data_IF_535331604627
#
_entry.id   IF_535331604627
#
_cell.length_a   1.000
_cell.length_b   1.000
_cell.length_c   1.000
_cell.angle_alpha   90.00
_cell.angle_beta   90.00
_cell.angle_gamma   90.00
#
_symmetry.space_group_name_H-M   'P 1'
#
loop_
_entity.id
_entity.type
_entity.pdbx_description
1 polymer ?
#
# COMPACT_ATOMS: atom_id res chain seq x y z
N UNK A 1 -25.58 -22.52 -2.62
CA UNK A 1 -25.30 -23.76 -3.14
C UNK A 1 -23.61 -23.48 -3.29
N UNK A 2 -22.93 -22.70 -4.29
CA UNK A 2 -21.54 -22.98 -4.48
C UNK A 2 -21.07 -22.22 -3.18
N UNK A 3 -21.65 -21.09 -2.88
CA UNK A 3 -20.93 -19.87 -1.97
C UNK A 3 -21.77 -20.20 -0.58
N UNK A 4 -22.38 -21.32 -0.26
CA UNK A 4 -23.22 -21.36 1.05
C UNK A 4 -24.14 -20.51 1.36
N UNK A 5 -25.22 -19.77 0.21
CA UNK A 5 -26.31 -18.65 0.36
C UNK A 5 -27.75 -19.12 0.47
N UNK A 6 -28.38 -18.72 0.55
CA UNK A 6 -29.95 -18.94 0.93
C UNK A 6 -30.53 -18.73 -0.16
N UNK A 7 -30.91 -19.08 -0.97
CA UNK A 7 -31.73 -19.31 -2.60
C UNK A 7 -33.04 -18.05 -2.02
N UNK A 8 -33.79 -18.60 -1.11
CA UNK A 8 -34.94 -18.18 -0.85
C UNK A 8 -35.02 -16.94 -0.22
N UNK A 9 -33.75 -16.51 0.52
CA UNK A 9 -33.64 -14.84 1.03
C UNK A 9 -33.20 -14.03 -0.02
N UNK A 10 -34.32 -13.49 -0.25
CA UNK A 10 -33.84 -12.50 -1.96
C UNK A 10 -33.78 -11.29 -1.07
N UNK A 11 -34.13 -10.14 0.17
CA UNK A 11 -34.49 -9.03 0.81
C UNK A 11 -33.31 -9.01 1.43
N UNK A 12 -32.51 -9.81 1.76
CA UNK A 12 -31.31 -8.93 2.35
C UNK A 12 -29.88 -9.06 1.30
N UNK A 13 -28.85 -8.47 1.45
CA UNK A 13 -27.34 -8.93 1.24
C UNK A 13 -27.33 -9.99 2.23
N UNK A 14 -26.48 -10.66 1.43
CA UNK A 14 -25.72 -11.99 1.72
C UNK A 14 -24.06 -11.79 0.57
N UNK A 15 -23.05 -12.29 1.90
CA UNK A 15 -21.79 -13.12 1.50
C UNK A 15 -21.44 -14.36 1.46
N UNK A 16 -20.59 -14.86 0.50
CA UNK A 16 -19.90 -16.22 0.66
C UNK A 16 -18.86 -16.45 0.06
N UNK A 17 -18.27 -17.95 0.02
CA UNK A 17 -17.14 -17.92 -0.60
C UNK A 17 -17.03 -19.11 -1.60
N UNK A 18 -16.38 -19.18 -2.58
CA UNK A 18 -16.33 -20.47 -3.18
C UNK A 18 -14.78 -20.77 -3.74
N UNK A 19 -14.64 -21.91 -3.30
CA UNK A 19 -12.92 -22.60 -3.73
C UNK A 19 -13.01 -23.19 -5.12
N UNK A 20 -12.39 -22.41 -6.14
CA UNK A 20 -12.60 -22.97 -7.79
C UNK A 20 -11.22 -23.28 -7.68
N UNK A 21 -11.26 -24.42 -8.80
CA UNK A 21 -9.73 -24.92 -9.52
C UNK A 21 -10.09 -24.76 -11.31
N UNK A 22 -9.01 -23.88 -11.80
CA UNK A 22 -9.66 -23.52 -12.88
C UNK A 22 -7.75 -23.40 -13.62
N UNK A 23 -8.20 -24.58 -14.83
CA UNK A 23 -6.57 -24.55 -15.48
C UNK A 23 -5.53 -24.97 -14.34
N UNK A 24 -5.92 -25.95 -13.21
CA UNK A 24 -5.12 -26.36 -12.56
C UNK A 24 -4.47 -25.05 -10.90
N UNK A 25 -4.92 -23.97 -11.14
CA UNK A 25 -5.06 -22.95 -10.50
C UNK A 25 -5.99 -22.47 -9.64
N UNK A 26 -5.94 -22.86 -8.40
CA UNK A 26 -7.31 -22.46 -7.07
C UNK A 26 -7.30 -21.04 -7.37
N UNK A 27 -8.82 -20.68 -6.98
CA UNK A 27 -9.00 -19.66 -7.17
C UNK A 27 -9.85 -19.22 -6.21
N UNK A 28 -9.99 -18.35 -4.83
CA UNK A 28 -10.72 -18.26 -3.71
C UNK A 28 -11.90 -16.90 -4.28
N UNK A 29 -13.07 -17.38 -4.74
CA UNK A 29 -14.31 -16.44 -5.05
C UNK A 29 -15.24 -15.50 -4.03
N UNK A 30 -14.74 -14.48 -3.38
CA UNK A 30 -15.49 -13.90 -2.43
C UNK A 30 -16.83 -13.74 -3.47
N UNK A 31 -18.23 -14.02 -3.24
CA UNK A 31 -19.63 -13.41 -3.56
C UNK A 31 -20.21 -12.55 -2.44
N UNK A 32 -20.96 -11.51 -3.22
CA UNK A 32 -21.75 -11.05 -2.43
C UNK A 32 -22.87 -10.47 -3.81
N UNK A 33 -24.08 -10.38 -2.67
CA UNK A 33 -25.33 -10.67 -3.31
C UNK A 33 -26.04 -8.84 -2.56
N UNK A 34 -26.81 -8.17 -3.14
CA UNK A 34 -27.30 -7.22 -2.73
C UNK A 34 -28.56 -6.66 -3.50
N UNK A 35 -29.70 -6.78 -2.47
CA UNK A 35 -31.16 -6.59 -3.22
C UNK A 35 -31.43 -5.34 -4.20
N UNK A 36 -31.62 -5.16 -5.03
CA UNK A 36 -32.14 -4.27 -5.84
C UNK A 36 -33.67 -4.02 -6.39
N UNK A 37 -33.87 -3.12 -7.37
CA UNK A 37 -35.52 -2.60 -7.59
C UNK A 37 -35.48 -3.69 -8.80
N UNK A 38 -34.42 -4.21 -9.16
CA UNK A 38 -34.78 -5.07 -10.55
C UNK A 38 -34.42 -6.99 -9.68
N UNK A 39 -33.98 -6.91 -9.06
CA UNK A 39 -33.97 -8.09 -8.63
C UNK A 39 -32.10 -8.32 -7.66
N UNK A 40 -31.54 -9.35 -7.45
CA UNK A 40 -30.74 -9.05 -7.05
C UNK A 40 -29.28 -8.83 -7.39
N UNK A 41 -28.38 -7.97 -7.56
CA UNK A 41 -26.90 -7.88 -7.84
C UNK A 41 -26.16 -8.45 -7.13
N UNK A 42 -24.94 -9.51 -8.09
CA UNK A 42 -24.20 -9.83 -7.71
C UNK A 42 -22.63 -9.74 -8.04
N UNK A 43 -21.74 -9.57 -7.00
CA UNK A 43 -20.49 -9.05 -7.24
C UNK A 43 -19.58 -10.09 -7.15
N UNK A 44 -18.97 -10.37 -7.87
CA UNK A 44 -17.94 -11.90 -7.80
C UNK A 44 -15.95 -11.08 -7.79
N UNK A 45 -15.65 -11.55 -6.57
CA UNK A 45 -14.01 -11.03 -6.58
C UNK A 45 -13.18 -12.51 -6.52
N UNK A 46 -12.50 -12.49 -7.70
CA UNK A 46 -11.52 -13.35 -8.08
C UNK A 46 -10.18 -13.19 -7.11
N UNK A 47 -9.82 -13.97 -6.23
CA UNK A 47 -8.44 -13.60 -5.71
C UNK A 47 -7.99 -14.74 -5.60
N UNK A 48 -6.70 -14.84 -6.71
CA UNK A 48 -5.82 -15.62 -6.87
C UNK A 48 -4.44 -16.22 -6.13
N UNK A 49 -4.02 -17.09 -5.87
CA UNK A 49 -2.72 -17.44 -5.15
C UNK A 49 -1.22 -16.30 -5.75
N UNK A 50 -0.98 -15.65 -5.18
CA UNK A 50 -0.12 -14.29 -5.71
C UNK A 50 1.43 -14.82 -4.91
N UNK A 51 2.10 -14.67 -5.63
CA UNK A 51 3.27 -14.33 -5.34
C UNK A 51 4.08 -13.13 -5.05
N UNK A 52 4.31 -13.16 -3.92
CA UNK A 52 4.82 -11.65 -3.02
C UNK A 52 6.23 -11.46 -3.53
N UNK A 53 7.26 -10.78 -4.07
CA UNK A 53 8.68 -10.57 -4.20
C UNK A 53 8.87 -8.96 -4.46
N UNK A 54 10.12 -8.70 -4.30
CA UNK A 54 10.29 -7.34 -4.22
C UNK A 54 10.61 -6.59 -5.88
N UNK A 55 10.84 -7.59 -6.15
CA UNK A 55 11.02 -7.31 -8.51
C UNK A 55 9.06 -7.17 -8.74
N UNK A 56 8.33 -7.62 -7.85
CA UNK A 56 6.74 -7.59 -8.48
C UNK A 56 6.60 -6.24 -8.25
N UNK A 57 7.12 -5.71 -7.29
CA UNK A 57 6.65 -4.24 -6.91
C UNK A 57 7.08 -3.14 -7.76
N UNK A 58 8.04 -3.34 -8.64
CA UNK A 58 8.55 -2.55 -9.53
C UNK A 58 9.35 -1.35 -8.82
N UNK A 59 9.97 -1.38 -7.92
CA UNK A 59 10.73 -0.53 -6.84
C UNK A 59 11.79 0.25 -7.66
N UNK A 60 12.36 1.54 -7.90
CA UNK A 60 13.23 1.60 -8.38
C UNK A 60 14.53 1.41 -7.32
N UNK A 61 15.62 1.09 -7.92
CA UNK A 61 17.01 0.69 -7.30
C UNK A 61 17.36 1.91 -6.08
N UNK A 62 17.74 2.47 -5.57
CA UNK A 62 17.91 3.64 -5.08
C UNK A 62 16.53 3.46 -3.80
N UNK A 63 14.75 3.51 -4.25
CA UNK A 63 14.27 3.23 -3.23
C UNK A 63 14.39 1.40 -2.88
N UNK A 64 14.87 0.79 -3.41
CA UNK A 64 14.44 -0.40 -3.11
C UNK A 64 15.66 -0.79 -2.03
N UNK A 65 16.90 -0.25 -2.35
CA UNK A 65 17.94 -0.32 -1.44
C UNK A 65 17.63 0.47 0.25
N UNK A 66 16.90 1.50 0.22
CA UNK A 66 16.35 1.64 1.74
C UNK A 66 15.25 0.80 1.95
N UNK A 67 14.16 0.80 0.97
CA UNK A 67 13.37 -0.70 1.63
C UNK A 67 14.22 -1.81 2.12
N UNK A 68 15.36 -2.51 1.46
CA UNK A 68 15.69 -3.29 2.22
C UNK A 68 16.81 -2.89 3.59
N UNK A 69 16.91 -1.95 3.72
CA UNK A 69 17.81 -1.19 4.72
C UNK A 69 16.80 -1.67 5.94
N UNK A 70 15.32 -0.89 5.52
CA UNK A 70 14.46 -1.01 6.73
C UNK A 70 13.66 -2.41 7.42
N UNK A 71 13.82 -3.16 6.15
CA UNK A 71 13.30 -4.09 6.71
C UNK A 71 14.33 -5.12 7.61
N UNK A 72 16.03 -4.77 6.79
CA UNK A 72 16.86 -5.43 8.08
C UNK A 72 17.11 -4.78 9.27
N UNK A 73 16.44 -3.69 10.05
CA UNK A 73 15.56 -3.00 11.56
C UNK A 73 15.43 -4.28 12.96
N UNK A 74 15.88 -4.21 13.41
CA UNK A 74 15.82 -5.22 14.69
C UNK A 74 14.47 -5.05 15.31
N UNK A 75 13.89 -3.04 15.41
CA UNK A 75 12.90 -2.80 15.85
C UNK A 75 12.43 -1.86 15.33
N UNK A 76 11.05 -1.30 15.13
CA UNK A 76 10.32 0.02 14.85
C UNK A 76 9.15 0.01 14.20
N UNK A 77 8.22 0.50 13.92
CA UNK A 77 7.41 0.95 13.00
C UNK A 77 7.59 1.32 11.64
N UNK A 78 7.23 0.17 10.37
CA UNK A 78 7.19 0.91 9.33
C UNK A 78 5.75 0.90 8.82
N UNK A 79 5.40 2.52 8.31
CA UNK A 79 4.30 2.37 7.90
C UNK A 79 3.92 2.62 6.24
N UNK A 80 2.99 2.05 5.85
CA UNK A 80 2.19 2.40 4.20
C UNK A 80 1.31 2.91 4.16
N UNK A 81 1.36 4.05 3.54
CA UNK A 81 0.29 5.08 3.36
C UNK A 81 0.14 5.15 2.00
N UNK A 82 -1.86 5.52 2.17
CA UNK A 82 -2.36 5.65 0.62
C UNK A 82 -3.77 5.11 0.52
N UNK A 83 -4.72 5.80 -0.35
CA UNK A 83 -5.85 5.74 -0.46
C UNK A 83 -6.37 4.28 -0.56
N UNK A 84 -7.77 3.50 -0.47
CA UNK A 84 -7.83 2.32 -0.83
C UNK A 84 -7.57 2.11 -1.59
N UNK A 85 -7.04 0.74 -2.78
CA UNK A 85 -6.93 0.34 -3.60
C UNK A 85 -5.73 0.66 -4.22
N UNK A 86 -4.90 1.45 -3.52
CA UNK A 86 -3.78 1.94 -3.82
C UNK A 86 -2.49 0.64 -3.44
N UNK A 87 -2.37 -0.27 -2.97
CA UNK A 87 -1.75 -1.67 -3.00
C UNK A 87 -0.81 -1.78 -1.59
N UNK A 88 -1.23 -1.05 -0.96
CA UNK A 88 -0.21 -0.96 0.35
C UNK A 88 -0.51 -2.63 1.00
N UNK A 89 -1.15 -3.32 0.99
CA UNK A 89 -1.40 -4.70 0.95
C UNK A 89 -0.50 -5.64 0.42
N UNK A 90 -0.46 -5.49 -0.95
CA UNK A 90 0.11 -6.16 -1.71
C UNK A 90 1.90 -5.71 -1.55
N UNK A 91 2.21 -4.34 -1.18
CA UNK A 91 3.70 -3.99 -0.32
C UNK A 91 3.90 -4.66 0.91
N UNK A 92 3.19 -4.81 1.69
CA UNK A 92 3.04 -5.19 2.73
C UNK A 92 3.39 -6.25 2.99
N UNK A 93 2.72 -7.41 1.91
CA UNK A 93 2.64 -8.85 2.06
C UNK A 93 3.77 -9.14 1.28
N UNK A 94 4.79 -8.46 0.82
CA UNK A 94 6.32 -8.47 0.00
C UNK A 94 6.92 -8.42 0.79
N UNK A 95 6.73 -7.44 1.36
CA UNK A 95 7.85 -7.13 2.97
C UNK A 95 7.92 -8.61 3.72
N UNK A 96 6.61 -8.77 4.35
CA UNK A 96 6.73 -9.91 5.16
C UNK A 96 7.55 -11.53 4.34
N UNK A 97 7.15 -11.43 2.83
CA UNK A 97 7.59 -12.54 2.38
C UNK A 97 9.05 -12.42 2.43
N UNK A 98 9.61 -11.14 2.22
CA UNK A 98 11.22 -11.07 2.74
C UNK A 98 11.51 -11.18 3.32
N UNK A 99 10.98 -10.92 4.81
CA UNK A 99 11.03 -11.11 6.43
C UNK A 99 11.44 -12.75 7.01
N UNK A 100 10.19 -13.85 5.92
CA UNK A 100 10.01 -15.24 6.05
C UNK A 100 11.15 -16.17 5.53
N UNK A 101 11.46 -16.16 6.91
CA UNK A 101 12.91 -17.07 7.32
C UNK A 101 12.20 -18.27 8.74
N UNK A 102 12.85 -19.00 8.74
CA UNK A 102 12.91 -20.03 9.86
C UNK A 102 12.91 -19.27 10.81
N UNK A 103 13.45 -18.76 11.20
CA UNK A 103 14.13 -18.16 12.49
C UNK A 103 13.30 -16.53 13.20
N UNK A 104 12.55 -16.36 11.90
CA UNK A 104 11.80 -15.24 12.58
C UNK A 104 10.22 -15.71 12.90
N UNK A 105 9.60 -15.34 13.89
CA UNK A 105 7.97 -15.52 13.91
C UNK A 105 7.41 -14.56 13.59
N UNK A 106 6.62 -14.41 12.46
CA UNK A 106 5.69 -13.34 11.87
C UNK A 106 4.22 -13.50 12.17
N UNK A 107 3.76 -12.56 12.70
CA UNK A 107 1.94 -12.67 13.21
C UNK A 107 1.48 -11.34 12.64
N UNK A 108 0.52 -11.58 12.30
CA UNK A 108 -0.55 -10.75 11.38
C UNK A 108 -1.90 -10.43 11.97
N UNK A 109 -2.67 -9.37 12.38
CA UNK A 109 -3.73 -8.88 12.35
C UNK A 109 -4.59 -8.45 11.60
N UNK A 110 -5.31 -8.62 10.42
CA UNK A 110 -6.20 -8.28 9.83
C UNK A 110 -7.19 -8.32 9.27
N UNK A 111 -8.62 -7.56 8.59
CA UNK A 111 -9.69 -7.17 8.32
C UNK A 111 -9.97 -7.15 6.95
N UNK A 112 -10.25 -8.44 6.22
CA UNK A 112 -10.08 -9.93 6.77
C UNK A 112 -8.40 -10.01 5.97
N UNK A 113 -8.12 -11.15 6.17
CA UNK A 113 -7.33 -11.93 5.37
C UNK A 113 -7.31 -11.94 3.89
N UNK A 114 -6.57 -11.10 3.06
CA UNK A 114 -6.50 -10.76 1.32
C UNK A 114 -5.83 -12.50 1.12
N UNK A 115 -4.61 -12.27 1.53
CA UNK A 115 -4.10 -13.61 0.64
C UNK A 115 -3.33 -14.83 2.09
N UNK A 116 -2.87 -16.02 1.37
CA UNK A 116 -2.44 -16.57 2.48
C UNK A 116 -1.21 -16.78 2.24
N UNK A 117 0.03 -16.05 3.28
CA UNK A 117 1.12 -16.34 3.20
C UNK A 117 1.73 -17.31 3.86
N UNK A 118 2.30 -18.62 3.27
CA UNK A 118 3.01 -19.68 3.86
C UNK A 118 4.10 -19.50 5.24
N UNK A 119 3.61 -19.89 5.97
CA UNK A 119 4.89 -19.93 7.44
C UNK A 119 4.84 -18.79 8.32
N UNK A 120 3.69 -17.90 7.51
CA UNK A 120 3.10 -16.53 8.31
C UNK A 120 2.05 -17.21 9.50
N UNK A 121 1.43 -16.68 10.73
CA UNK A 121 0.79 -17.00 11.21
C UNK A 121 -0.55 -15.53 11.02
N UNK A 122 -1.64 -15.82 10.35
CA UNK A 122 -2.21 -14.78 10.37
C UNK A 122 -3.34 -14.83 10.59
N UNK A 123 -4.22 -13.79 11.61
CA UNK A 123 -5.22 -14.01 12.09
C UNK A 123 -6.22 -13.05 11.59
N UNK A 124 -7.55 -12.82 11.27
CA UNK A 124 -8.50 -12.24 10.82
C UNK A 124 -8.92 -11.60 12.29
N UNK A 125 -9.43 -10.23 11.95
CA UNK A 125 -10.30 -9.71 12.71
C UNK A 125 -12.17 -10.50 12.76
N UNK A 126 -12.36 -10.37 14.45
CA UNK A 126 -13.99 -11.10 14.42
C UNK A 126 -14.39 -9.79 14.87
N UNK A 127 -15.41 -9.00 14.25
CA UNK A 127 -16.12 -8.35 15.42
C UNK A 127 -17.08 -9.24 16.62
N UNK A 128 -18.03 -10.33 15.96
CA UNK A 128 -18.65 -11.41 16.38
C UNK A 128 -18.39 -11.59 17.90
N UNK A 129 -17.05 -12.17 18.10
CA UNK A 129 -16.51 -12.78 19.00
C UNK A 129 -15.38 -11.67 19.95
N UNK A 130 -15.52 -10.54 19.30
CA UNK A 130 -14.73 -9.04 20.29
C UNK A 130 -13.18 -9.15 19.73
N UNK A 131 -13.31 -10.18 18.59
CA UNK A 131 -11.49 -10.30 18.35
C UNK A 131 -11.46 -8.68 17.48
N UNK A 132 -10.57 -7.63 17.75
CA UNK A 132 -10.46 -6.28 17.42
C UNK A 132 -9.20 -6.25 17.24
N UNK A 133 -8.38 -5.33 15.74
CA UNK A 133 -7.26 -4.87 15.75
C UNK A 133 -6.38 -4.80 17.56
N UNK A 134 -6.53 -3.93 18.08
CA UNK A 134 -5.97 -3.63 19.12
C UNK A 134 -6.29 -4.76 20.36
N UNK A 135 -7.41 -5.66 20.41
CA UNK A 135 -7.48 -6.78 21.40
C UNK A 135 -6.73 -8.56 20.52
N UNK A 136 -6.44 -8.32 19.43
CA UNK A 136 -5.84 -9.52 18.74
C UNK A 136 -4.00 -9.08 18.75
N UNK A 137 -3.51 -7.55 18.67
CA UNK A 137 -2.63 -7.42 18.72
C UNK A 137 -2.06 -7.56 20.34
N UNK A 138 -2.33 -7.24 21.27
CA UNK A 138 -1.84 -7.56 22.53
C UNK A 138 -1.94 -9.39 23.27
N UNK A 139 -2.55 -9.85 21.96
CA UNK A 139 -2.49 -11.35 21.94
C UNK A 139 -1.26 -11.82 21.34
N UNK A 140 -1.43 -11.01 20.37
CA UNK A 140 -0.04 -11.34 19.65
C UNK A 140 1.38 -11.04 20.21
N UNK A 141 1.46 -10.25 21.19
CA UNK A 141 2.85 -9.72 22.08
C UNK A 141 3.08 -10.97 23.30
N UNK A 142 1.56 -11.21 23.36
CA UNK A 142 2.28 -12.33 24.40
C UNK A 142 2.42 -13.78 23.73
N UNK A 143 2.89 -13.83 22.78
CA UNK A 143 3.28 -14.83 21.69
C UNK A 143 4.36 -15.02 21.50
N UNK A 144 5.59 -14.04 21.82
CA UNK A 144 6.75 -14.14 21.26
C UNK A 144 7.32 -14.12 19.75
N UNK A 145 6.53 -12.38 19.01
CA UNK A 145 6.87 -12.84 17.92
C UNK A 145 7.89 -11.35 17.49
N UNK A 146 8.42 -11.93 16.51
CA UNK A 146 9.90 -11.31 16.10
C UNK A 146 9.33 -9.92 15.03
N UNK A 147 8.25 -10.08 14.38
CA UNK A 147 7.31 -8.80 13.26
C UNK A 147 6.43 -9.34 13.49
N UNK A 148 5.91 -8.12 13.70
CA UNK A 148 4.51 -7.83 13.98
C UNK A 148 3.92 -6.97 12.73
N UNK A 149 2.64 -7.55 11.90
CA UNK A 149 1.69 -6.81 11.06
C UNK A 149 0.50 -6.54 11.47
N UNK A 150 -0.01 -5.41 11.54
CA UNK A 150 -1.27 -4.59 11.44
C UNK A 150 -1.95 -4.01 10.41
N UNK A 151 -3.20 -4.67 9.98
CA UNK A 151 -3.61 -4.22 8.81
C UNK A 151 -3.82 -2.90 8.67
N UNK A 152 -4.32 -2.70 9.42
CA UNK A 152 -4.26 -0.71 9.51
C UNK A 152 -4.44 -0.45 11.04
N UNK A 153 -4.15 1.13 11.29
CA UNK A 153 -4.43 1.78 12.52
C UNK A 153 -5.37 3.05 12.41
N UNK A 154 -5.74 2.73 12.84
CA UNK A 154 -7.93 3.63 12.77
C UNK A 154 -7.73 4.22 14.27
N UNK A 155 -7.41 3.76 15.13
CA UNK A 155 -7.68 4.35 16.45
C UNK A 155 -6.26 4.42 17.55
N UNK A 156 -6.89 5.26 18.44
CA UNK A 156 -5.13 5.73 19.13
C UNK A 156 -4.68 4.68 19.93
N UNK A 157 -5.48 3.40 20.54
CA UNK A 157 -5.30 2.26 21.57
C UNK A 157 -4.67 1.01 20.48
N UNK A 158 -4.97 0.96 19.05
CA UNK A 158 -3.87 0.44 18.40
C UNK A 158 -2.81 0.52 17.96
N UNK A 159 -2.59 2.59 17.76
CA UNK A 159 -1.11 3.05 17.73
C UNK A 159 -0.84 2.72 18.98
N UNK A 160 -0.63 2.97 20.34
CA UNK A 160 -0.25 3.24 21.23
C UNK A 160 -0.10 1.57 21.59
N UNK A 161 -0.92 0.74 21.21
CA UNK A 161 -0.29 -1.05 21.07
C UNK A 161 1.02 -1.24 20.18
N UNK A 162 0.92 -0.58 19.04
CA UNK A 162 2.08 -1.07 17.69
C UNK A 162 3.78 0.09 18.62
N UNK A 163 3.40 1.03 18.64
CA UNK A 163 4.02 1.61 19.61
C UNK A 163 5.14 1.07 20.75
N UNK A 164 4.13 0.42 21.47
CA UNK A 164 4.76 -0.50 22.79
C UNK A 164 5.72 -1.17 22.17
N UNK A 165 5.03 -2.17 21.40
CA UNK A 165 5.75 -3.31 20.74
C UNK A 165 7.10 -2.80 20.05
N UNK A 166 6.82 -1.99 18.80
CA UNK A 166 8.08 -0.93 18.59
C UNK A 166 9.23 -0.77 19.29
N UNK A 167 8.70 -0.08 20.79
CA UNK A 167 9.65 0.12 21.51
C UNK A 167 10.44 -1.18 22.66
N UNK A 168 9.37 -2.30 22.59
CA UNK A 168 10.18 -3.34 22.91
C UNK A 168 10.98 -4.50 22.15
N UNK A 169 11.47 -3.98 21.18
CA UNK A 169 11.97 -4.67 20.18
C UNK A 169 11.82 -5.32 19.06
N UNK A 170 10.31 -5.31 18.75
CA UNK A 170 9.45 -6.07 17.28
C UNK A 170 9.43 -5.20 16.42
N UNK A 171 9.81 -5.57 15.25
CA UNK A 171 9.57 -4.80 13.86
C UNK A 171 7.68 -4.79 13.87
N UNK A 172 7.40 -3.96 13.21
CA UNK A 172 5.96 -3.69 13.03
C UNK A 172 5.61 -3.32 11.63
N UNK A 173 4.66 -3.51 11.06
CA UNK A 173 4.44 -2.60 9.83
C UNK A 173 2.59 -2.43 10.08
N UNK A 174 2.33 -1.63 9.56
CA UNK A 174 0.71 -1.51 9.77
C UNK A 174 0.73 -0.40 8.24
N UNK A 175 -0.91 0.07 8.05
CA UNK A 175 -1.23 1.17 7.22
C UNK A 175 -1.94 1.83 7.72
N UNK A 176 -2.24 3.44 7.10
CA UNK A 176 -2.82 4.31 7.23
C UNK A 176 -2.79 4.95 5.82
N UNK A 177 -4.39 5.73 6.39
CA UNK A 177 -5.25 5.72 5.13
C UNK A 177 -4.60 7.53 5.01
N UNK A 178 -3.71 7.66 4.70
CA UNK A 178 -3.40 9.39 4.58
C UNK A 178 -2.69 9.93 3.02
N UNK A 179 -2.70 10.90 2.33
CA UNK A 179 -2.48 11.30 0.37
C UNK A 179 -1.03 11.09 0.77
N UNK A 180 -0.27 11.18 1.70
CA UNK A 180 1.44 11.81 1.52
C UNK A 180 1.67 10.85 2.40
N UNK A 181 3.46 10.62 2.59
CA UNK A 181 4.17 10.06 3.84
C UNK A 181 4.17 11.59 4.77
N UNK A 182 4.31 12.38 5.15
CA UNK A 182 4.24 13.47 6.34
C UNK A 182 3.07 13.17 6.97
N UNK A 183 2.12 13.45 5.97
CA UNK A 183 0.31 13.57 6.80
C UNK A 183 0.42 12.21 7.24
N UNK A 184 1.29 11.16 6.96
CA UNK A 184 1.25 9.93 8.06
C UNK A 184 1.53 10.73 9.35
N UNK A 185 2.54 11.18 9.47
CA UNK A 185 2.70 11.83 10.74
C UNK A 185 2.25 12.48 11.54
N UNK A 186 1.67 13.34 10.99
CA UNK A 186 0.49 14.53 11.92
C UNK A 186 -0.77 13.43 11.90
N UNK A 187 -1.04 12.06 11.38
CA UNK A 187 -2.35 11.52 11.76
C UNK A 187 -2.10 11.15 12.23
N UNK A 188 -0.97 10.50 12.92
CA UNK A 188 -0.81 9.89 14.71
C UNK A 188 -0.59 10.79 15.62
N UNK A 189 0.07 12.11 14.92
CA UNK A 189 -0.15 12.75 16.47
C UNK A 189 -1.70 13.30 16.72
N UNK A 190 -2.80 13.60 15.23
CA UNK A 190 -3.72 14.00 15.34
C UNK A 190 -4.79 12.76 16.23
N UNK A 191 -4.73 11.41 16.15
CA UNK A 191 -5.09 10.45 16.66
C UNK A 191 -4.83 10.24 18.54
N UNK A 192 -3.83 11.07 18.70
CA UNK A 192 -3.46 11.51 19.58
C UNK A 192 -2.00 10.71 20.53
N UNK A 193 -0.97 10.26 19.84
CA UNK A 193 -0.19 9.77 19.77
C UNK A 193 0.83 10.57 20.21
N UNK A 194 1.56 10.49 21.15
CA UNK A 194 2.92 11.47 21.94
C UNK A 194 3.47 11.41 20.59
N UNK A 195 3.82 13.49 20.07
CA UNK A 195 5.20 13.36 19.39
C UNK A 195 6.15 12.48 19.62
N UNK A 196 6.88 12.43 21.06
CA UNK A 196 8.03 11.96 21.22
C UNK A 196 8.28 10.49 20.84
N UNK A 197 7.50 9.81 21.02
CA UNK A 197 6.82 8.55 20.88
C UNK A 197 6.57 8.26 19.47
N UNK A 198 6.03 8.94 18.39
CA UNK A 198 6.14 8.87 17.03
C UNK A 198 7.76 8.43 16.37
N UNK A 199 8.49 10.16 17.09
CA UNK A 199 9.63 10.31 16.75
C UNK A 199 10.80 9.22 17.20
N UNK A 200 10.28 8.49 18.59
CA UNK A 200 11.95 7.23 18.99
C UNK A 200 11.13 5.70 17.89
N UNK A 201 9.65 5.73 18.28
CA UNK A 201 9.00 4.19 17.27
C UNK A 201 8.84 3.83 16.15
N UNK A 202 9.07 5.08 15.41
CA UNK A 202 8.65 4.87 13.80
C UNK A 202 9.77 5.00 13.03
N UNK A 203 10.33 3.82 11.78
CA UNK A 203 11.53 4.01 11.17
C UNK A 203 11.38 5.31 9.69
N UNK A 204 10.16 4.45 9.27
CA UNK A 204 9.75 5.45 7.81
C UNK A 204 8.20 5.38 7.79
N UNK A 205 7.77 6.06 7.16
CA UNK A 205 6.51 6.48 6.18
C UNK A 205 6.88 5.56 4.44
N UNK A 206 6.25 5.19 3.87
CA UNK A 206 5.67 5.05 2.95
C UNK A 206 4.67 5.06 1.97
N UNK A 207 4.58 6.51 1.09
CA UNK A 207 3.21 6.64 1.16
C UNK A 207 3.54 6.10 -0.56
N UNK A 208 1.95 5.67 -0.73
CA UNK A 208 2.09 4.50 -2.39
C UNK A 208 0.93 5.02 -3.25
N UNK A 209 0.65 5.16 -4.38
CA UNK A 209 -0.09 5.47 -5.58
C UNK A 209 0.00 3.76 -6.63
N UNK A 210 -1.25 3.79 -7.30
CA UNK A 210 -0.97 2.93 -8.54
C UNK A 210 -1.59 3.73 -9.67
N UNK A 211 -0.76 3.39 -10.80
CA UNK A 211 -0.85 3.95 -12.18
C UNK A 211 -0.58 2.64 -13.01
N UNK A 212 -1.79 2.85 -13.55
CA UNK A 212 -1.76 2.03 -14.96
C UNK A 212 -0.53 2.17 -15.78
N UNK A 213 -0.47 0.55 -16.17
CA UNK A 213 0.91 0.05 -16.78
C UNK A 213 0.42 0.49 -18.57
N UNK A 214 1.03 1.36 -19.45
CA UNK A 214 1.22 0.79 -20.82
C UNK A 214 1.18 -0.08 -21.41
N UNK A 215 0.17 -0.38 -23.15
CA UNK A 215 0.25 -1.44 -23.09
C UNK A 215 1.35 -1.77 -24.36
N UNK A 216 2.39 -2.86 -24.05
CA UNK A 216 3.97 -2.67 -25.02
C UNK A 216 3.11 -3.26 -26.19
N UNK A 217 2.21 -3.56 -26.93
CA UNK A 217 1.59 -3.79 -28.05
C UNK A 217 1.16 -2.50 -28.66
N UNK A 218 0.46 -1.76 -27.99
CA UNK A 218 -0.57 -0.74 -28.95
C UNK A 218 -0.12 0.58 -28.57
N UNK A 219 1.14 1.04 -27.13
CA UNK A 219 0.96 2.22 -26.91
C UNK A 219 2.11 3.20 -27.82
N UNK A 220 1.47 4.30 -28.13
CA UNK A 220 1.69 5.75 -29.38
C UNK A 220 2.86 6.48 -28.63
N UNK A 221 3.97 6.97 -29.41
CA UNK A 221 4.30 7.99 -29.14
C UNK A 221 3.56 9.53 -28.78
N UNK A 222 3.91 10.33 -27.27
CA UNK A 222 3.33 11.50 -26.89
C UNK A 222 4.35 12.80 -28.04
N UNK A 223 3.52 13.15 -28.67
CA UNK A 223 4.00 14.33 -29.49
C UNK A 223 4.09 15.28 -28.54
N UNK A 224 3.45 15.99 -27.51
CA UNK A 224 3.89 17.12 -27.48
C UNK A 224 4.24 16.99 -25.48
N UNK A 225 4.99 15.47 -25.44
CA UNK A 225 5.65 15.35 -24.37
C UNK A 225 6.45 16.20 -23.49
N UNK A 226 7.30 16.87 -24.37
CA UNK A 226 7.98 18.19 -23.46
C UNK A 226 7.37 18.87 -22.78
N UNK A 227 6.09 19.77 -23.39
CA UNK A 227 5.17 20.65 -22.98
C UNK A 227 4.52 20.03 -21.68
N UNK A 228 3.84 18.94 -21.81
CA UNK A 228 3.14 18.15 -21.02
C UNK A 228 3.95 17.73 -19.67
N UNK A 229 5.00 17.56 -19.62
CA UNK A 229 6.46 17.59 -18.91
C UNK A 229 6.80 18.65 -18.10
N UNK A 230 6.58 19.72 -18.95
CA UNK A 230 6.92 20.96 -18.33
C UNK A 230 5.73 21.16 -16.98
N UNK A 231 4.70 20.63 -17.22
CA UNK A 231 3.27 20.82 -16.16
C UNK A 231 3.77 20.07 -15.03
N UNK A 232 4.54 18.65 -15.22
CA UNK A 232 5.01 18.00 -14.01
C UNK A 232 5.69 18.99 -13.22
N UNK A 233 6.23 19.98 -13.68
CA UNK A 233 7.73 20.83 -12.98
C UNK A 233 8.89 19.75 -13.51
N UNK A 234 8.82 19.16 -14.65
CA UNK A 234 9.95 18.38 -15.41
C UNK A 234 10.64 19.19 -16.22
N UNK A 235 11.59 19.35 -15.97
CA UNK A 235 12.43 20.27 -16.72
C UNK A 235 13.73 19.88 -17.45
N UNK A 236 13.97 18.21 -17.23
CA UNK A 236 15.23 17.53 -17.49
C UNK A 236 14.99 16.81 -19.05
N UNK A 237 16.40 16.57 -19.29
CA UNK A 237 16.00 15.89 -20.43
C UNK A 237 15.47 14.86 -20.77
N UNK A 238 14.69 14.89 -22.32
CA UNK A 238 13.80 13.70 -22.55
C UNK A 238 14.63 12.76 -23.52
N UNK A 239 15.32 11.98 -22.93
CA UNK A 239 16.26 10.83 -23.73
C UNK A 239 15.59 10.07 -24.58
N UNK A 240 14.36 9.90 -24.37
CA UNK A 240 13.92 8.29 -24.51
C UNK A 240 12.51 8.98 -25.06
N UNK A 241 11.42 8.33 -26.34
CA UNK A 241 9.83 8.69 -26.32
C UNK A 241 9.67 8.44 -25.23
N UNK A 242 8.45 9.78 -25.19
CA UNK A 242 7.22 8.83 -23.96
C UNK A 242 6.10 8.99 -24.44
N UNK A 243 5.62 8.31 -24.17
CA UNK A 243 4.45 7.26 -24.79
C UNK A 243 3.24 7.29 -23.96
N UNK A 244 2.28 7.55 -24.77
CA UNK A 244 0.95 7.56 -24.38
C UNK A 244 -0.26 6.65 -24.63
N UNK A 245 -1.35 6.46 -23.97
CA UNK A 245 -1.95 5.17 -24.25
C UNK A 245 -2.77 5.69 -25.60
N UNK A 246 -3.09 4.65 -26.51
CA UNK A 246 -3.70 4.78 -27.70
C UNK A 246 -5.03 4.33 -27.63
N UNK A 247 -5.54 5.40 -27.92
CA UNK A 247 -7.43 5.21 -28.12
C UNK A 247 -7.95 4.39 -28.70
N UNK A 248 -9.10 3.69 -27.98
CA UNK A 248 -9.62 2.45 -27.94
C UNK A 248 -8.75 1.31 -28.13
N UNK A 249 -7.26 1.86 -27.42
CA UNK A 249 -6.66 0.22 -27.06
C UNK A 249 -6.29 -1.24 -28.39
N UNK A 250 -5.71 -2.13 -27.86
CA UNK A 250 -5.65 -3.20 -28.74
C UNK A 250 -6.27 -4.53 -28.05
N UNK A 251 -6.80 -5.53 -28.94
CA UNK A 251 -7.11 -7.02 -28.25
C UNK A 251 -6.43 -7.47 -26.82
N UNK A 252 -5.37 -7.15 -26.93
CA UNK A 252 -3.64 -7.38 -26.05
C UNK A 252 -4.11 -6.91 -24.66
N UNK A 253 -4.93 -5.49 -24.65
CA UNK A 253 -5.42 -4.67 -23.58
C UNK A 253 -6.95 -4.74 -23.72
N UNK A 254 -7.72 -5.17 -24.17
CA UNK A 254 -9.04 -5.33 -24.17
C UNK A 254 -9.34 -3.58 -23.98
N UNK A 255 -8.87 -3.22 -25.21
CA UNK A 255 -9.29 -1.83 -25.90
C UNK A 255 -9.04 -0.66 -25.09
N UNK A 256 -8.39 -1.06 -23.98
CA UNK A 256 -7.82 0.22 -23.18
C UNK A 256 -6.91 0.69 -22.80
N UNK A 257 -5.59 0.46 -24.08
CA UNK A 257 -4.83 1.42 -23.89
C UNK A 257 -3.60 0.57 -22.98
N UNK A 258 -3.77 -0.19 -21.34
CA UNK A 258 -3.22 -0.16 -20.54
C UNK A 258 -3.41 -1.99 -20.14
N UNK A 259 -2.37 -2.59 -19.73
CA UNK A 259 -2.28 -3.82 -19.08
C UNK A 259 -1.69 -3.89 -17.34
N UNK A 260 -2.59 -4.20 -16.92
CA UNK A 260 -1.28 -4.27 -15.70
C UNK A 260 -1.36 -2.84 -14.99
N UNK A 261 -1.34 -2.56 -13.44
CA UNK A 261 -0.84 -1.13 -12.41
C UNK A 261 0.62 -1.70 -12.05
N UNK A 262 1.11 -0.96 -11.67
CA UNK A 262 2.43 -0.52 -10.82
C UNK A 262 1.87 0.45 -10.18
N UNK A 263 3.00 0.22 -9.34
CA UNK A 263 3.19 1.60 -8.00
C UNK A 263 4.35 2.95 -7.97
N UNK A 264 4.04 3.65 -7.47
CA UNK A 264 4.97 4.95 -7.64
C UNK A 264 4.38 5.40 -6.06
N UNK A 265 5.61 5.49 -5.53
CA UNK A 265 5.88 5.70 -4.10
C UNK A 265 7.04 7.55 -3.84
N UNK A 266 6.91 8.01 -2.34
CA UNK A 266 7.62 8.22 -1.61
C UNK A 266 7.82 7.56 -0.37
N UNK A 267 8.91 8.00 0.20
CA UNK A 267 9.32 7.85 1.14
C UNK A 267 10.18 8.95 2.11
N UNK A 268 9.56 8.91 3.68
CA UNK A 268 10.34 9.63 4.20
C UNK A 268 10.55 9.10 5.85
N UNK A 269 11.96 9.11 6.33
CA UNK A 269 12.61 8.55 7.08
C UNK A 269 12.41 9.19 8.61
N UNK A 270 12.49 8.50 9.29
CA UNK A 270 12.46 8.84 10.66
C UNK A 270 13.92 9.43 11.00
N UNK A 271 14.68 10.42 10.50
CA UNK A 271 15.93 10.64 11.01
C UNK A 271 16.09 11.73 12.47
N UNK A 272 17.33 11.54 13.29
CA UNK A 272 17.09 12.48 14.29
C UNK A 272 16.55 13.69 14.37
N UNK A 273 16.96 14.23 13.33
CA UNK A 273 16.37 15.80 12.53
C UNK A 273 14.65 16.44 12.74
N UNK A 274 14.25 15.16 11.52
CA UNK A 274 12.82 14.66 12.12
C UNK A 274 12.40 14.79 13.25
N UNK A 275 12.70 13.83 13.84
CA UNK A 275 12.13 13.52 15.16
C UNK A 275 12.45 14.73 16.23
N UNK A 276 13.33 15.45 16.34
CA UNK A 276 13.28 17.13 16.62
C UNK A 276 11.89 17.83 16.46
N UNK A 277 12.01 17.69 14.99
CA UNK A 277 10.67 18.46 14.51
C UNK A 277 9.34 17.92 14.77
N UNK A 278 9.48 16.78 14.41
CA UNK A 278 8.46 15.81 15.08
C UNK A 278 7.77 16.14 16.97
N UNK A 279 8.91 16.43 17.70
CA UNK A 279 8.49 16.55 18.94
C UNK A 279 7.95 17.69 19.44
N UNK A 280 8.82 18.77 18.49
CA UNK A 280 8.38 20.08 18.81
C UNK A 280 7.35 20.57 17.97
N UNK A 281 6.28 19.36 17.72
CA UNK A 281 5.24 19.96 16.23
C UNK A 281 5.30 20.78 15.47
N UNK A 282 6.35 20.93 14.57
CA UNK A 282 6.93 21.89 13.23
C UNK A 282 5.45 21.11 12.64
N UNK A 283 5.48 21.95 11.78
CA UNK A 283 3.98 22.30 10.71
C UNK A 283 4.83 21.15 9.51
N UNK A 284 3.32 21.07 8.77
CA UNK A 284 4.16 20.27 7.48
C UNK A 284 5.00 20.56 6.39
N UNK A 285 5.46 21.80 5.97
CA UNK A 285 5.90 22.54 5.75
C UNK A 285 7.26 22.44 5.78
N UNK A 286 7.60 23.11 7.33
CA UNK A 286 8.97 22.38 8.05
C UNK A 286 9.60 20.84 7.98
N UNK A 287 8.66 20.15 8.38
CA UNK A 287 8.89 18.36 8.31
C UNK A 287 9.26 17.97 6.48
N UNK A 288 8.66 18.47 5.51
CA UNK A 288 8.91 18.75 4.14
C UNK A 288 10.35 18.48 3.86
N UNK A 289 10.51 20.42 4.26
CA UNK A 289 11.75 20.61 4.17
C UNK A 289 12.86 19.88 4.45
N UNK A 290 12.87 19.14 6.00
CA UNK A 290 13.70 18.47 6.35
C UNK A 290 13.54 17.06 5.83
N UNK A 291 12.87 16.51 5.08
CA UNK A 291 12.55 15.26 4.66
C UNK A 291 13.48 15.44 3.08
N UNK A 292 13.13 16.54 2.34
CA UNK A 292 13.76 16.82 1.25
C UNK A 292 15.52 16.88 1.71
N UNK A 293 15.86 17.61 2.09
CA UNK A 293 17.46 17.37 3.25
C UNK A 293 17.78 15.89 3.19
N UNK A 294 16.97 15.37 3.95
CA UNK A 294 17.21 14.10 4.14
C UNK A 294 17.14 12.72 3.30
N UNK A 295 16.61 13.60 1.50
CA UNK A 295 16.97 12.73 0.90
C UNK A 295 15.51 12.58 -0.10
N UNK A 296 14.57 12.56 0.66
CA UNK A 296 12.88 12.98 0.15
C UNK A 296 12.82 13.11 -1.41
N UNK A 297 12.15 12.45 -2.03
CA UNK A 297 11.52 12.32 -3.07
C UNK A 297 10.37 12.39 -3.40
N UNK A 298 9.72 13.83 -4.22
CA UNK A 298 7.97 13.41 -4.32
C UNK A 298 7.86 12.08 -5.21
N UNK A 299 6.40 11.42 -4.91
CA UNK A 299 5.98 11.06 -5.57
C UNK A 299 5.74 10.45 -7.28
N UNK A 300 5.48 12.45 -7.54
CA UNK A 300 5.28 12.85 -8.91
C UNK A 300 6.74 12.57 -9.68
N UNK A 301 7.75 12.81 -9.06
CA UNK A 301 9.24 12.75 -9.58
C UNK A 301 9.16 11.26 -9.62
N UNK A 302 8.97 10.66 -9.17
CA UNK A 302 8.97 9.01 -8.74
C UNK A 302 7.93 8.41 -10.33
N UNK A 303 7.51 9.19 -10.19
CA UNK A 303 6.44 9.28 -11.80
C UNK A 303 6.64 9.09 -12.96
N UNK A 304 7.65 10.46 -13.00
CA UNK A 304 8.17 10.82 -14.23
C UNK A 304 9.21 10.06 -14.77
N UNK A 305 9.53 9.58 -13.46
CA UNK A 305 10.85 8.28 -14.13
C UNK A 305 10.52 7.47 -14.80
N UNK A 306 9.11 6.67 -14.08
CA UNK A 306 8.37 5.68 -14.70
C UNK A 306 7.25 6.28 -16.17
N UNK A 307 7.17 7.39 -16.39
CA UNK A 307 6.62 7.97 -17.81
C UNK A 307 8.06 7.73 -18.92
N UNK A 308 9.54 8.54 -17.80
CA UNK A 308 10.64 7.96 -19.33
C UNK A 308 10.94 7.01 -19.98
N UNK A 309 11.18 6.21 -18.59
CA UNK A 309 11.20 4.76 -18.75
C UNK A 309 10.14 4.05 -19.94
N UNK A 310 8.96 4.40 -20.56
CA UNK A 310 7.97 4.42 -21.06
C UNK A 310 6.70 3.74 -20.58
N UNK A 311 6.57 3.66 -19.43
CA UNK A 311 6.23 2.18 -18.16
C UNK A 311 4.17 2.67 -18.19
N UNK A 312 4.26 4.22 -17.99
CA UNK A 312 2.55 5.18 -18.07
C UNK A 312 2.84 6.36 -18.37
N UNK A 313 1.85 6.80 -17.86
CA UNK A 313 1.51 7.91 -19.25
C UNK A 313 1.67 9.09 -18.41
N UNK A 314 1.54 10.38 -18.54
CA UNK A 314 1.81 11.65 -18.13
C UNK A 314 0.54 11.88 -17.07
N UNK A 315 -0.87 11.44 -18.41
CA UNK A 315 -2.06 11.83 -17.42
C UNK A 315 -2.19 10.86 -16.22
N UNK A 316 -1.77 9.40 -16.40
CA UNK A 316 -2.17 8.86 -15.19
C UNK A 316 -1.18 9.52 -13.90
N UNK A 317 0.20 9.90 -14.07
CA UNK A 317 0.76 10.71 -12.58
C UNK A 317 -0.18 11.54 -12.31
N UNK A 318 -0.38 12.26 -13.20
CA UNK A 318 -0.97 13.64 -13.09
C UNK A 318 -2.30 13.31 -11.60
N UNK A 319 -3.32 12.55 -12.50
CA UNK A 319 -4.22 12.18 -11.56
C UNK A 319 -4.21 11.54 -10.36
N UNK A 320 -3.14 10.93 -10.09
CA UNK A 320 -2.97 10.15 -8.56
C UNK A 320 -1.94 10.89 -7.56
N UNK A 321 -2.05 12.54 -8.26
CA UNK A 321 -0.44 13.25 -7.54
C UNK A 321 -0.76 14.33 -7.48
N UNK A 322 -2.28 14.72 -8.12
CA UNK A 322 -2.83 15.87 -7.86
C UNK A 322 -2.68 17.06 -6.12
N UNK A 323 -2.95 15.90 -5.21
CA UNK A 323 -2.85 16.63 -3.78
C UNK A 323 -1.37 17.05 -3.41
N UNK A 324 -0.18 16.91 -4.31
CA UNK A 324 1.01 17.31 -4.50
C UNK A 324 0.81 18.86 -5.29
N UNK A 325 0.22 18.65 -5.77
CA UNK A 325 0.95 19.91 -6.68
C UNK A 325 -0.06 21.22 -6.14
N UNK A 326 -0.53 21.21 -4.67
CA UNK A 326 -1.73 22.43 -3.69
C UNK A 326 -0.30 22.53 -2.72
N UNK A 327 0.56 21.66 -2.37
CA UNK A 327 1.59 22.32 -1.69
C UNK A 327 2.71 22.75 -2.54
#
# INVERSE_FOLDING_TARGET
>A
IMAQLDIAERRLPQDGRINLQVGGQFIDVRVATIPSVEGESVSLRLLGQEKFNLDRLRIESDLRAEVETLLKKPNGIILVTGPTGSGKSTTLYTFLSQLNTEHRRIVTIEDPVENKLPGVVQIAVRPEINLSFATGLRSILRGDPNVVMVGEMRDLETAEIAIRAALTGHLVFSTLHTNDAIGGITRLVDMGVEPFLVASSVRAFIAQRLVRVLCSDCKEIEPDAQAKLHELKYHGPVGAPVYRAREGGCEACRATGYKGRMSIYELVRLTPAMGELITHKASGQQLLQQALKDGYRPMREYGVRKILAGLTTIEEVISVTVAESEQ
#
